data_IF_789267526695
#
_entry.id   IF_789267526695
#
_cell.length_a   1.000
_cell.length_b   1.000
_cell.length_c   1.000
_cell.angle_alpha   90.00
_cell.angle_beta   90.00
_cell.angle_gamma   90.00
#
_symmetry.space_group_name_H-M   'P 1'
#
loop_
_entity.id
_entity.type
_entity.pdbx_description
1 polymer ?
#
# COMPACT_ATOMS: atom_id res chain seq x y z
N UNK A 1 -15.23 -7.86 -15.00
CA UNK A 1 -15.24 -7.07 -13.73
C UNK A 1 -13.97 -6.18 -14.16
N UNK A 2 -13.59 -5.00 -14.34
CA UNK A 2 -12.77 -4.25 -14.69
C UNK A 2 -11.06 -4.04 -13.50
N UNK A 3 -9.81 -4.05 -14.42
CA UNK A 3 -8.55 -3.62 -13.70
C UNK A 3 -8.90 -2.37 -12.65
N UNK A 4 -8.30 -3.29 -10.99
CA UNK A 4 -7.84 -2.00 -10.71
C UNK A 4 -7.15 -0.85 -10.82
N UNK A 5 -7.51 0.31 -10.46
CA UNK A 5 -7.01 1.54 -10.79
C UNK A 5 -5.19 1.64 -10.37
N UNK A 6 -5.25 0.55 -9.51
CA UNK A 6 -3.65 0.88 -8.30
C UNK A 6 -3.78 -0.26 -7.59
N UNK A 7 -3.09 -1.42 -8.11
CA UNK A 7 -2.58 -2.48 -7.27
C UNK A 7 -0.97 -2.31 -6.85
N UNK A 8 -1.34 -2.76 -5.77
CA UNK A 8 0.33 -2.44 -4.96
C UNK A 8 0.53 -4.16 -4.21
N UNK A 9 1.30 -4.66 -4.79
CA UNK A 9 1.92 -6.09 -4.34
C UNK A 9 3.54 -6.36 -3.70
N UNK A 10 3.47 -7.22 -2.77
CA UNK A 10 4.87 -6.93 -1.97
C UNK A 10 5.43 -5.71 -1.82
N UNK A 11 4.83 -4.64 -1.65
CA UNK A 11 5.64 -3.60 -1.21
C UNK A 11 6.52 -3.37 -0.19
N UNK A 12 7.17 -3.68 0.07
CA UNK A 12 8.31 -3.33 0.73
C UNK A 12 9.78 -2.21 0.94
N UNK A 13 9.64 -1.27 1.86
CA UNK A 13 10.82 -0.60 1.98
C UNK A 13 11.37 -0.01 2.86
N UNK A 14 13.31 0.08 3.04
CA UNK A 14 14.20 0.33 3.85
C UNK A 14 14.93 1.33 3.82
N UNK A 15 15.01 2.07 4.84
CA UNK A 15 15.88 3.33 4.79
C UNK A 15 16.86 2.90 5.50
N UNK A 16 18.04 3.12 5.51
CA UNK A 16 19.36 2.81 5.98
C UNK A 16 19.43 1.02 6.10
N UNK A 17 19.56 0.51 7.46
CA UNK A 17 19.08 -0.77 8.23
C UNK A 17 17.25 -0.82 8.43
N UNK A 18 16.65 -0.06 8.33
CA UNK A 18 15.48 -0.01 8.96
C UNK A 18 14.39 -0.01 7.95
N UNK A 19 13.55 -1.12 8.10
CA UNK A 19 12.21 -1.60 7.44
C UNK A 19 11.48 -0.65 7.17
N UNK A 20 10.72 -0.28 7.02
CA UNK A 20 9.41 0.89 7.17
C UNK A 20 8.12 0.67 6.62
N UNK A 21 8.69 -0.11 5.41
CA UNK A 21 7.26 -0.99 4.60
C UNK A 21 7.62 -2.62 4.97
N UNK A 22 6.50 -3.24 5.00
CA UNK A 22 6.89 -5.24 5.23
C UNK A 22 5.86 -5.62 4.23
N UNK A 23 6.12 -5.81 3.44
CA UNK A 23 5.61 -6.98 2.53
C UNK A 23 3.98 -5.98 2.24
N UNK A 24 3.62 -5.11 1.62
CA UNK A 24 1.94 -4.84 1.93
C UNK A 24 1.56 -4.88 0.19
N UNK A 25 0.25 -5.53 0.74
CA UNK A 25 -0.71 -5.89 -0.41
C UNK A 25 -1.73 -5.21 -0.61
N UNK A 26 -1.81 -4.00 -1.47
CA UNK A 26 -3.85 -3.53 -1.20
C UNK A 26 -3.78 -3.54 -3.23
N UNK A 27 -5.19 -3.03 -2.99
CA UNK A 27 -5.59 -2.65 -4.50
C UNK A 27 -6.61 -1.54 -4.45
N UNK A 28 -6.93 -0.49 -5.31
CA UNK A 28 -7.87 0.82 -5.41
C UNK A 28 -8.64 0.53 -6.39
N UNK A 29 -10.03 0.24 -6.80
CA UNK A 29 -10.89 0.14 -7.82
C UNK A 29 -11.50 1.41 -7.79
N UNK A 30 -12.12 1.67 -9.44
CA UNK A 30 -12.52 2.80 -10.01
C UNK A 30 -13.82 3.34 -8.62
N UNK A 31 -14.00 4.49 -8.12
CA UNK A 31 -15.16 4.89 -7.12
C UNK A 31 -14.96 4.24 -6.09
N UNK A 32 -13.90 3.60 -5.66
CA UNK A 32 -13.20 3.84 -4.38
C UNK A 32 -12.70 5.01 -3.38
N UNK A 33 -13.35 5.67 -2.28
CA UNK A 33 -12.76 6.33 -1.39
C UNK A 33 -11.74 5.85 -0.53
N UNK A 34 -10.27 6.10 -0.56
CA UNK A 34 -9.15 4.74 -0.08
C UNK A 34 -8.85 6.14 1.30
N UNK A 35 -8.29 5.66 2.06
CA UNK A 35 -7.67 6.01 3.38
C UNK A 35 -6.48 5.07 3.91
N UNK A 36 -5.17 6.20 4.17
CA UNK A 36 -4.12 5.05 5.24
C UNK A 36 -4.65 5.42 6.50
N UNK A 37 -4.56 4.72 7.60
CA UNK A 37 -4.31 5.02 8.70
C UNK A 37 -3.50 4.28 9.48
N UNK A 38 -3.02 4.75 10.37
CA UNK A 38 -1.80 4.13 11.15
C UNK A 38 -1.23 5.25 12.59
N UNK A 39 -0.88 4.48 13.32
CA UNK A 39 -0.09 5.46 14.62
C UNK A 39 1.06 6.22 14.13
N UNK A 40 1.26 7.31 14.93
CA UNK A 40 2.55 8.46 14.05
C UNK A 40 3.60 7.53 14.38
N UNK A 41 4.76 7.05 13.25
CA UNK A 41 5.48 6.27 13.06
C UNK A 41 6.23 6.59 11.34
#
# INVERSE_FOLDING_TARGET
>A
MAEPILQVKHLSKTFGKHEVLRDIDFSVNTGDVTTIIGSSG
#
